data_IF_606171474996
#
_entry.id   IF_606171474996
#
_cell.length_a   1.000
_cell.length_b   1.000
_cell.length_c   1.000
_cell.angle_alpha   90.00
_cell.angle_beta   90.00
_cell.angle_gamma   90.00
#
_symmetry.space_group_name_H-M   'P 1'
#
loop_
_entity.id
_entity.type
_entity.pdbx_description
1 polymer ?
#
# COMPACT_ATOMS: atom_id res chain seq x y z
N UNK A 1 -12.23 -9.64 26.57
CA UNK A 1 -11.48 -8.71 25.17
C UNK A 1 -10.36 -8.47 25.77
N UNK A 2 -10.36 -7.84 27.04
CA UNK A 2 -8.50 -7.25 27.51
C UNK A 2 -7.92 -8.48 27.94
N UNK A 3 -8.39 -9.54 28.43
CA UNK A 3 -7.61 -11.22 29.12
C UNK A 3 -7.36 -11.92 27.38
N UNK A 4 -7.32 -11.50 26.53
CA UNK A 4 -7.12 -12.08 25.23
C UNK A 4 -5.34 -11.83 24.93
N UNK A 5 -4.11 -13.16 24.88
CA UNK A 5 -2.92 -12.48 24.91
C UNK A 5 -2.77 -12.72 23.45
N UNK A 6 -2.40 -11.40 22.72
CA UNK A 6 -2.29 -11.17 21.31
C UNK A 6 -1.16 -10.63 20.84
N UNK A 7 -0.35 -11.51 19.30
CA UNK A 7 0.41 -11.22 19.20
C UNK A 7 0.23 -10.87 18.33
N UNK A 8 1.24 -9.43 17.68
CA UNK A 8 0.77 -8.51 16.47
C UNK A 8 2.20 -8.57 15.72
N UNK A 9 1.33 -8.96 14.03
CA UNK A 9 2.61 -9.22 13.23
C UNK A 9 2.62 -8.28 12.11
N UNK A 10 3.35 -7.18 11.73
CA UNK A 10 3.75 -6.28 10.97
C UNK A 10 5.07 -5.43 10.79
N UNK A 11 4.80 -4.43 9.41
CA UNK A 11 5.86 -3.98 9.49
C UNK A 11 6.27 -1.92 8.96
N UNK A 12 4.85 -1.95 7.97
CA UNK A 12 4.63 -0.65 7.11
C UNK A 12 4.01 0.70 8.51
N UNK A 13 3.43 1.47 7.81
CA UNK A 13 3.05 2.83 8.95
C UNK A 13 1.75 1.48 8.56
N UNK A 14 0.92 1.43 8.35
CA UNK A 14 -0.57 0.66 7.89
C UNK A 14 -0.39 -0.13 8.94
N UNK A 15 0.59 -0.71 9.03
CA UNK A 15 0.71 -1.30 10.34
C UNK A 15 0.58 -0.90 11.78
N UNK A 16 1.52 -0.24 11.57
CA UNK A 16 1.59 0.84 12.68
C UNK A 16 0.23 1.23 13.24
N UNK A 17 -0.76 2.29 12.55
CA UNK A 17 -1.90 2.31 12.89
C UNK A 17 -2.83 1.52 13.62
N UNK A 18 -3.19 0.34 12.82
CA UNK A 18 -3.75 -1.02 13.21
C UNK A 18 -3.03 -1.42 15.16
N UNK A 19 -2.12 -1.45 15.11
CA UNK A 19 -1.16 -1.77 16.19
C UNK A 19 -1.47 -0.36 17.79
N UNK A 20 -1.50 0.86 16.76
CA UNK A 20 -1.35 2.02 18.11
C UNK A 20 -3.05 1.73 18.48
N UNK A 21 -3.82 1.33 17.80
CA UNK A 21 -5.27 1.58 18.15
C UNK A 21 -5.25 0.07 18.78
N UNK A 22 -5.12 -0.84 18.75
CA UNK A 22 -5.26 -1.63 19.33
C UNK A 22 -4.78 -1.82 20.49
N UNK A 23 -3.75 -0.96 20.86
CA UNK A 23 -2.87 -0.79 22.35
C UNK A 23 -3.95 0.36 22.73
N UNK A 24 -4.16 1.81 22.25
CA UNK A 24 -5.55 2.66 22.24
C UNK A 24 -6.80 2.09 23.23
N UNK A 25 -6.55 0.72 22.63
CA UNK A 25 -8.38 0.40 23.52
C UNK A 25 -7.97 -0.53 24.24
N UNK A 26 -6.74 -1.02 25.16
CA UNK A 26 -6.12 -1.59 26.25
C UNK A 26 -5.63 -2.79 25.96
N UNK A 27 -5.96 -3.29 24.62
CA UNK A 27 -5.97 -4.82 24.18
C UNK A 27 -4.18 -5.08 24.56
N UNK A 28 -4.42 -6.45 25.40
CA UNK A 28 -3.02 -7.24 25.87
C UNK A 28 -1.97 -7.57 24.72
N UNK A 29 -1.35 -7.02 24.12
CA UNK A 29 -0.48 -7.23 22.95
C UNK A 29 0.61 -7.80 23.93
N UNK A 30 1.09 -8.95 23.48
CA UNK A 30 2.30 -9.90 24.54
C UNK A 30 3.43 -9.70 23.69
N UNK A 31 3.45 -9.67 22.52
CA UNK A 31 4.74 -9.75 21.57
C UNK A 31 4.35 -8.95 19.81
N UNK A 32 5.18 -8.23 19.19
CA UNK A 32 5.37 -7.65 18.25
C UNK A 32 5.98 -8.96 17.58
N UNK A 33 6.05 -8.90 16.25
CA UNK A 33 6.85 -9.72 15.03
C UNK A 33 6.96 -9.18 13.96
N UNK A 34 8.47 -8.28 13.76
CA UNK A 34 8.84 -6.96 12.62
C UNK A 34 9.49 -7.86 11.59
N UNK A 35 9.87 -6.81 10.50
CA UNK A 35 11.07 -7.31 9.74
C UNK A 35 12.43 -7.38 10.57
N UNK A 36 13.93 -7.67 10.34
CA UNK A 36 14.90 -7.08 10.71
C UNK A 36 15.33 -6.18 10.34
N UNK A 37 16.00 -5.21 10.84
CA UNK A 37 16.76 -3.68 10.90
C UNK A 37 17.67 -4.41 9.65
N UNK A 38 17.41 -3.09 8.57
CA UNK A 38 18.13 -3.30 7.64
C UNK A 38 18.91 -2.07 7.29
N UNK A 39 20.21 -2.06 6.46
CA UNK A 39 20.76 -0.68 6.40
C UNK A 39 20.20 -0.06 5.31
N UNK A 40 19.83 1.38 5.03
CA UNK A 40 19.34 1.92 3.85
C UNK A 40 20.08 3.38 4.03
N UNK A 41 20.02 3.63 2.60
CA UNK A 41 20.22 5.15 2.57
C UNK A 41 21.58 5.55 2.25
N UNK A 42 22.02 6.84 1.74
CA UNK A 42 23.17 6.98 2.40
C UNK A 42 23.76 7.12 3.33
N UNK A 43 25.20 6.34 3.04
CA UNK A 43 25.61 6.17 4.93
C UNK A 43 25.11 5.48 5.47
N UNK A 44 24.55 3.81 5.17
CA UNK A 44 24.14 2.56 5.60
C UNK A 44 23.51 2.50 6.90
N UNK A 45 22.61 3.52 7.61
CA UNK A 45 22.62 3.47 8.92
C UNK A 45 21.20 2.47 8.77
N UNK A 46 21.17 1.25 9.98
CA UNK A 46 20.34 0.36 10.38
C UNK A 46 18.83 1.46 10.35
N UNK A 47 17.94 1.07 9.17
CA UNK A 47 16.17 0.94 9.37
C UNK A 47 15.88 0.41 10.56
N UNK A 48 14.89 0.60 11.19
CA UNK A 48 13.84 0.45 12.04
C UNK A 48 12.80 0.37 11.28
N UNK A 49 11.74 -0.60 11.30
CA UNK A 49 10.51 -0.58 10.63
C UNK A 49 9.36 0.50 12.02
N UNK A 50 8.64 0.87 11.56
CA UNK A 50 8.01 1.81 12.20
C UNK A 50 7.11 1.12 13.39
N UNK A 51 6.39 0.34 12.96
CA UNK A 51 6.31 -0.88 13.84
C UNK A 51 7.01 -1.24 15.41
N UNK A 52 8.26 -1.72 15.08
CA UNK A 52 9.36 -1.59 16.24
C UNK A 52 9.60 -0.22 16.86
N UNK A 53 9.61 0.84 16.41
CA UNK A 53 9.70 2.14 17.00
C UNK A 53 8.28 1.98 17.95
N UNK A 54 7.55 1.56 17.56
CA UNK A 54 5.94 1.95 18.40
C UNK A 54 5.98 0.84 19.20
N UNK A 55 6.61 -0.43 19.08
CA UNK A 55 5.83 -1.60 20.01
C UNK A 55 7.38 -1.06 21.30
N UNK A 56 8.70 -0.79 21.02
CA UNK A 56 9.68 -0.04 21.75
C UNK A 56 9.36 0.71 22.70
N UNK A 57 8.35 2.03 22.58
CA UNK A 57 7.62 3.10 23.22
C UNK A 57 6.96 3.01 23.70
N UNK A 58 6.31 1.23 23.79
CA UNK A 58 4.87 1.02 24.68
C UNK A 58 5.70 -0.11 25.34
N UNK A 59 6.97 -0.22 25.38
CA UNK A 59 7.54 -1.53 26.03
C UNK A 59 7.02 -2.51 25.74
N UNK A 60 6.88 -2.73 24.55
CA UNK A 60 5.98 -4.59 24.06
C UNK A 60 7.37 -5.25 23.39
N UNK A 61 7.53 -6.46 24.00
CA UNK A 61 8.93 -7.27 22.95
C UNK A 61 8.44 -7.28 21.91
N UNK A 62 9.71 -7.22 20.91
CA UNK A 62 9.98 -7.20 19.78
C UNK A 62 10.43 -7.98 19.50
N UNK A 63 10.33 -8.99 18.31
CA UNK A 63 11.06 -10.35 17.90
C UNK A 63 11.01 -10.07 16.19
N UNK A 64 12.47 -10.22 15.87
CA UNK A 64 12.82 -10.11 14.33
C UNK A 64 13.47 -10.94 13.86
N UNK A 65 12.58 -12.17 13.55
CA UNK A 65 13.47 -13.14 12.89
C UNK A 65 14.01 -12.89 11.35
N UNK A 66 15.06 -13.61 11.11
CA UNK A 66 15.30 -13.73 9.80
C UNK A 66 14.46 -14.58 9.07
N UNK A 67 14.38 -15.94 9.34
CA UNK A 67 13.57 -16.68 8.76
C UNK A 67 12.27 -16.65 10.01
N UNK A 68 11.12 -16.90 10.00
CA UNK A 68 10.14 -17.61 10.16
C UNK A 68 9.78 -18.92 10.66
N UNK A 69 10.82 -19.73 10.19
CA UNK A 69 11.30 -21.51 10.49
C UNK A 69 12.05 -21.64 11.53
N UNK A 70 13.09 -20.75 12.03
CA UNK A 70 13.51 -20.60 13.08
C UNK A 70 13.00 -21.38 14.21
N UNK A 71 14.23 -21.85 14.64
CA UNK A 71 13.61 -23.13 15.98
C UNK A 71 13.82 -21.83 17.11
N UNK A 72 14.48 -21.16 17.45
CA UNK A 72 15.08 -20.47 18.13
C UNK A 72 13.45 -19.14 18.51
N UNK A 73 13.73 -19.04 17.15
CA UNK A 73 11.96 -17.74 17.35
C UNK A 73 10.49 -19.10 17.07
N UNK A 74 10.38 -20.22 16.72
CA UNK A 74 9.65 -20.49 16.81
C UNK A 74 9.18 -21.20 18.65
N UNK A 75 10.80 -21.44 19.13
CA UNK A 75 10.00 -21.33 21.00
C UNK A 75 10.03 -20.17 21.68
N UNK A 76 10.14 -18.74 21.08
CA UNK A 76 10.07 -17.91 21.56
C UNK A 76 9.08 -17.16 21.67
N UNK A 77 8.49 -17.21 20.28
CA UNK A 77 7.00 -17.09 20.22
C UNK A 77 5.93 -18.19 20.64
N UNK A 78 5.75 -19.13 20.97
CA UNK A 78 5.31 -20.42 21.97
C UNK A 78 4.89 -20.05 23.28
N UNK A 79 6.68 -18.78 23.68
CA UNK A 79 6.30 -19.10 25.30
C UNK A 79 5.76 -17.66 25.43
N UNK A 80 5.21 -16.81 24.64
CA UNK A 80 3.83 -15.26 24.90
C UNK A 80 2.55 -16.61 24.89
N UNK A 81 2.51 -17.61 24.72
CA UNK A 81 1.12 -18.16 25.12
C UNK A 81 0.08 -17.32 24.70
N UNK A 82 0.13 -17.17 23.20
CA UNK A 82 -1.00 -16.42 22.42
C UNK A 82 -2.06 -16.68 21.91
N UNK A 83 -3.57 -16.49 22.46
CA UNK A 83 -4.39 -16.79 22.23
C UNK A 83 -5.21 -16.36 20.46
N UNK A 84 -4.44 -15.50 20.10
CA UNK A 84 -4.57 -15.08 18.65
C UNK A 84 -3.64 -14.27 18.06
N UNK A 85 -3.44 -14.20 16.81
CA UNK A 85 -2.02 -13.45 16.14
C UNK A 85 -2.85 -12.68 15.02
N UNK A 86 -2.66 -11.76 15.24
CA UNK A 86 -3.01 -10.35 13.80
C UNK A 86 -1.92 -9.87 13.42
N UNK A 87 -1.84 -10.39 12.02
CA UNK A 87 -1.35 -9.77 10.73
C UNK A 87 -1.95 -8.64 9.85
N UNK A 88 -1.02 -7.76 9.93
CA UNK A 88 -1.00 -6.66 8.77
C UNK A 88 0.12 -6.17 8.40
N UNK A 89 -0.08 -6.41 6.63
CA UNK A 89 1.57 -5.71 5.85
C UNK A 89 2.62 -6.57 6.24
N UNK A 90 2.58 -7.90 6.46
CA UNK A 90 3.53 -8.54 6.79
C UNK A 90 3.71 -10.14 5.75
N UNK A 91 5.44 -10.30 5.67
CA UNK A 91 5.39 -11.48 5.29
C UNK A 91 4.43 -12.90 5.04
N UNK A 92 4.43 -14.03 4.07
CA UNK A 92 3.84 -15.25 4.09
C UNK A 92 4.59 -15.83 5.50
N UNK A 93 3.50 -16.14 5.96
CA UNK A 93 3.13 -17.04 7.31
C UNK A 93 3.81 -18.47 7.13
N UNK A 94 4.67 -19.15 7.18
CA UNK A 94 4.58 -20.74 7.51
C UNK A 94 3.57 -21.27 8.61
N UNK A 95 3.24 -22.44 7.86
CA UNK A 95 1.72 -23.50 8.63
C UNK A 95 2.21 -23.59 10.07
N UNK A 96 3.60 -23.35 10.54
CA UNK A 96 3.99 -23.87 11.89
C UNK A 96 3.45 -22.35 12.79
N UNK A 97 3.91 -21.47 12.32
CA UNK A 97 3.70 -20.04 12.91
C UNK A 97 2.08 -19.81 13.00
N UNK A 98 1.18 -19.92 11.71
CA UNK A 98 -0.42 -19.94 11.99
C UNK A 98 -1.01 -20.07 12.44
N UNK A 99 -0.45 -21.69 12.31
CA UNK A 99 -1.29 -22.65 13.39
C UNK A 99 -1.61 -22.41 14.99
N UNK A 100 -0.23 -21.82 15.38
CA UNK A 100 -0.16 -21.98 16.76
C UNK A 100 -0.89 -21.17 17.70
N UNK A 101 -1.59 -20.36 17.92
CA UNK A 101 -2.81 -19.88 18.61
C UNK A 101 -3.79 -20.75 18.11
N UNK A 102 -4.34 -20.54 19.65
CA UNK A 102 -5.78 -21.72 19.73
C UNK A 102 -7.37 -21.09 19.58
N UNK A 103 -7.17 -19.46 19.24
CA UNK A 103 -7.90 -19.10 18.36
C UNK A 103 -7.88 -18.74 17.12
N UNK A 104 -6.69 -19.18 16.63
CA UNK A 104 -6.25 -19.01 14.94
C UNK A 104 -5.45 -17.46 15.06
N UNK A 105 -5.30 -17.35 13.10
CA UNK A 105 -4.26 -16.55 13.01
C UNK A 105 -5.19 -15.59 11.78
N UNK A 106 -5.52 -14.57 11.94
CA UNK A 106 -6.01 -13.53 11.10
C UNK A 106 -5.08 -12.24 10.33
N UNK A 107 -5.63 -12.04 9.36
CA UNK A 107 -4.98 -10.67 8.69
C UNK A 107 -5.58 -10.02 8.44
N UNK A 108 -5.71 -8.59 8.60
CA UNK A 108 -6.18 -7.07 7.82
C UNK A 108 -6.00 -6.92 6.28
N UNK A 109 -6.50 -6.74 5.63
CA UNK A 109 -6.41 -7.07 4.24
C UNK A 109 -7.20 -5.92 3.63
N UNK A 110 -6.06 -4.73 2.64
CA UNK A 110 -6.77 -3.65 2.37
C UNK A 110 -7.58 -3.53 1.28
N UNK A 111 -8.43 -4.48 1.08
CA UNK A 111 -9.55 -4.64 -0.23
C UNK A 111 -10.79 -5.53 0.24
N UNK A 112 -12.17 -5.35 -0.32
CA UNK A 112 -13.75 -6.08 -0.02
C UNK A 112 -12.90 -7.89 -0.54
N UNK A 113 -12.44 -8.36 -0.29
CA UNK A 113 -12.05 -9.96 -0.60
C UNK A 113 -13.64 -10.18 -1.14
N UNK A 114 -13.34 -11.42 -2.12
CA UNK A 114 -12.33 -11.82 -2.86
C UNK A 114 -11.50 -10.77 -3.99
N UNK A 115 -12.23 -9.40 -4.03
CA UNK A 115 -11.38 -9.33 -5.23
C UNK A 115 -10.13 -8.30 -4.33
N UNK A 116 -9.15 -8.34 -5.57
CA UNK A 116 -7.85 -7.74 -5.24
C UNK A 116 -6.72 -8.43 -4.28
N UNK A 117 -6.87 -9.55 -3.71
CA UNK A 117 -5.97 -9.87 -3.41
C UNK A 117 -4.34 -9.85 -3.75
N UNK A 118 -3.58 -9.77 -2.80
CA UNK A 118 -2.24 -9.75 -3.49
C UNK A 118 -1.79 -8.65 -2.51
N UNK A 119 -0.75 -7.93 -3.21
CA UNK A 119 0.50 -7.12 -2.41
C UNK A 119 0.27 -5.57 -2.59
N UNK A 120 -0.81 -5.10 -3.94
CA UNK A 120 -1.03 -3.72 -3.82
C UNK A 120 -2.41 -3.41 -4.05
N UNK A 121 -3.44 -3.65 -2.96
CA UNK A 121 -5.09 -3.96 -3.56
C UNK A 121 -5.63 -2.30 -3.36
N UNK A 122 -5.15 -1.36 -2.37
CA UNK A 122 -4.70 0.60 -2.36
C UNK A 122 -4.86 0.88 -3.89
N UNK A 123 -3.36 0.49 -4.47
CA UNK A 123 -3.01 1.28 -5.56
C UNK A 123 -4.12 0.37 -6.97
N UNK A 124 -4.44 -1.04 -6.92
CA UNK A 124 -5.09 -1.41 -8.22
C UNK A 124 -6.49 -0.74 -7.73
N UNK A 125 -7.01 -0.62 -6.36
CA UNK A 125 -8.06 -0.31 -6.71
C UNK A 125 -8.46 1.57 -7.19
N UNK A 126 -6.95 2.18 -7.06
CA UNK A 126 -7.35 3.68 -8.02
C UNK A 126 -6.99 3.22 -8.97
N UNK A 127 -6.07 2.68 -9.66
CA UNK A 127 -6.01 2.42 -11.34
C UNK A 127 -7.09 1.96 -11.35
N UNK A 128 -7.79 1.30 -11.60
CA UNK A 128 -8.76 0.37 -11.50
C UNK A 128 -10.07 0.89 -11.68
N UNK A 129 -9.81 2.28 -11.40
CA UNK A 129 -11.03 3.35 -11.36
C UNK A 129 -12.00 2.51 -10.68
N UNK A 130 -12.10 2.43 -9.56
CA UNK A 130 -13.02 1.39 -8.62
C UNK A 130 -13.99 3.27 -8.12
N UNK A 131 -15.06 2.99 -7.10
CA UNK A 131 -15.57 3.99 -6.83
C UNK A 131 -15.82 3.11 -4.95
N UNK A 132 -15.68 2.12 -5.08
CA UNK A 132 -15.88 1.80 -3.24
C UNK A 132 -14.59 0.61 -3.12
N UNK A 133 -14.27 0.69 -2.37
CA UNK A 133 -13.49 -0.60 -1.63
C UNK A 133 -13.49 -0.75 -0.41
N UNK A 134 -12.56 -1.06 0.35
CA UNK A 134 -12.85 -1.68 2.01
C UNK A 134 -11.44 -2.39 2.47
N UNK A 135 -11.88 -2.87 3.80
CA UNK A 135 -11.05 -3.28 4.57
C UNK A 135 -11.66 -4.54 4.44
N UNK A 136 -10.65 -6.05 5.04
CA UNK A 136 -11.04 -7.45 5.48
C UNK A 136 -10.34 -7.74 5.97
N UNK A 137 -11.16 -8.17 7.85
CA UNK A 137 -10.33 -9.34 7.92
C UNK A 137 -10.93 -11.01 7.74
N UNK A 138 -9.96 -11.55 7.87
CA UNK A 138 -10.26 -13.35 7.48
C UNK A 138 -8.61 -14.39 8.42
N UNK A 139 -9.52 -15.38 8.57
CA UNK A 139 -8.35 -16.64 8.96
C UNK A 139 -7.08 -16.94 8.27
N UNK A 140 -6.28 -16.91 8.48
CA UNK A 140 -5.06 -17.11 7.40
C UNK A 140 -5.31 -18.36 7.19
N UNK A 141 -4.67 -19.03 6.08
CA UNK A 141 -4.63 -20.52 5.19
C UNK A 141 -3.30 -20.36 4.22
N UNK A 142 -3.29 -21.76 3.73
CA UNK A 142 -2.08 -22.27 3.57
C UNK A 142 -2.17 -21.76 1.61
N UNK A 143 -3.28 -19.97 1.22
CA UNK A 143 -2.79 -20.11 -0.04
C UNK A 143 -2.78 -18.31 0.79
N UNK A 144 -2.63 -17.38 -0.51
CA UNK A 144 -2.30 -16.22 -0.47
C UNK A 144 -3.81 -15.44 -0.43
N UNK A 145 -4.25 -14.84 0.55
CA UNK A 145 -5.71 -14.06 1.08
C UNK A 145 -6.68 -14.77 0.29
N UNK A 146 -6.83 -15.91 1.02
CA UNK A 146 -7.68 -16.88 0.38
C UNK A 146 -8.78 -17.55 1.94
N UNK A 147 -8.13 -17.69 2.69
CA UNK A 147 -9.10 -17.75 4.11
C UNK A 147 -10.46 -17.32 4.16
N UNK A 148 -11.11 -18.01 5.10
CA UNK A 148 -12.18 -17.58 5.62
C UNK A 148 -12.51 -16.73 6.17
N UNK A 149 -13.59 -15.36 5.61
CA UNK A 149 -13.70 -13.97 6.08
C UNK A 149 -14.32 -13.89 7.44
N UNK A 150 -13.90 -13.06 8.25
CA UNK A 150 -14.09 -12.66 9.54
C UNK A 150 -15.37 -11.48 9.60
N UNK A 151 -14.78 -10.04 9.23
CA UNK A 151 -15.40 -9.40 8.73
C UNK A 151 -14.85 -8.27 7.39
N UNK A 152 -15.95 -7.42 7.20
CA UNK A 152 -15.56 -6.22 6.08
C UNK A 152 -16.16 -5.08 6.42
N UNK A 153 -15.42 -3.91 5.91
CA UNK A 153 -16.20 -2.67 5.95
C UNK A 153 -15.51 -2.21 4.90
N UNK A 154 -17.07 -1.43 4.03
CA UNK A 154 -17.17 -0.65 2.74
C UNK A 154 -16.77 0.64 3.28
N UNK A 155 -15.23 1.49 1.85
CA UNK A 155 -15.38 2.50 2.39
C UNK A 155 -15.14 2.74 0.37
N UNK A 156 -16.36 4.69 0.79
CA UNK A 156 -16.12 5.26 -0.63
C UNK A 156 -14.85 5.78 -0.97
N UNK A 157 -14.33 5.37 -2.39
CA UNK A 157 -13.15 6.63 -3.21
C UNK A 157 -13.49 7.95 -3.84
N UNK A 158 -13.33 9.08 -2.80
CA UNK A 158 -13.58 9.98 -3.02
C UNK A 158 -12.73 10.26 -4.65
N UNK A 159 -13.67 11.27 -5.57
CA UNK A 159 -13.32 12.05 -7.04
C UNK A 159 -11.78 12.38 -6.81
N UNK A 160 -10.82 11.66 -7.37
CA UNK A 160 -9.15 12.81 -7.60
C UNK A 160 -8.46 11.98 -6.20
N UNK A 161 -9.10 10.87 -5.53
CA UNK A 161 -8.51 10.44 -4.48
C UNK A 161 -7.14 9.96 -4.65
N UNK A 162 -5.78 9.95 -3.88
CA UNK A 162 -4.67 8.90 -4.22
C UNK A 162 -4.51 7.56 -3.57
N UNK A 163 -3.80 6.70 -4.09
CA UNK A 163 -3.21 5.71 -3.07
C UNK A 163 -3.15 6.14 -1.68
N UNK A 164 -2.39 7.45 -1.36
CA UNK A 164 -2.01 7.29 -0.34
C UNK A 164 -3.09 7.74 0.86
N UNK A 165 -4.13 9.14 0.02
CA UNK A 165 -5.44 9.23 1.07
C UNK A 165 -5.92 8.35 1.15
N UNK A 166 -6.18 7.35 -0.01
CA UNK A 166 -6.65 5.95 0.56
C UNK A 166 -6.06 5.06 1.51
N UNK A 167 -4.97 4.76 1.76
CA UNK A 167 -4.31 4.20 2.40
C UNK A 167 -4.43 4.86 3.74
N UNK A 168 -4.31 6.13 4.16
CA UNK A 168 -4.51 6.47 5.22
C UNK A 168 -6.15 6.09 5.74
N UNK A 169 -7.23 6.10 4.98
CA UNK A 169 -8.05 5.93 5.31
C UNK A 169 -8.82 4.90 5.64
N UNK A 170 -7.98 3.80 4.89
CA UNK A 170 -8.11 2.09 5.24
C UNK A 170 -7.45 1.72 6.44
N UNK A 171 -6.68 2.26 6.60
CA UNK A 171 -5.44 2.14 7.89
C UNK A 171 -6.97 2.56 9.26
N UNK A 172 -7.28 3.61 9.34
CA UNK A 172 -8.16 4.21 10.25
C UNK A 172 -8.94 2.97 10.76
N UNK A 173 -10.26 2.91 9.21
CA UNK A 173 -10.77 1.42 9.49
C UNK A 173 -10.50 0.28 9.75
N UNK A 174 -9.62 -0.16 8.88
CA UNK A 174 -8.99 -1.74 9.48
C UNK A 174 -9.07 -1.69 10.55
N UNK A 175 -8.11 -0.48 11.54
CA UNK A 175 -7.82 -0.37 12.71
C UNK A 175 -9.35 -0.64 13.68
N UNK A 176 -10.47 -0.20 13.19
CA UNK A 176 -11.00 -0.06 14.21
C UNK A 176 -11.99 -1.62 13.88
N UNK A 177 -11.71 -2.02 12.76
CA UNK A 177 -12.39 -3.34 12.61
C UNK A 177 -11.30 -4.24 13.14
N UNK A 178 -10.16 -4.55 13.50
CA UNK A 178 -9.71 -5.11 14.36
C UNK A 178 -9.91 -5.59 15.42
N UNK A 179 -10.28 -4.41 16.05
CA UNK A 179 -10.77 -4.44 17.37
C UNK A 179 -12.16 -4.77 17.34
N UNK A 180 -12.92 -4.54 16.18
CA UNK A 180 -14.03 -5.50 16.23
C UNK A 180 -14.10 -6.99 16.25
N UNK A 181 -13.34 -7.48 15.37
CA UNK A 181 -12.85 -8.84 15.03
C UNK A 181 -12.04 -9.54 16.51
N UNK A 182 -11.36 -8.88 16.88
CA UNK A 182 -10.92 -9.22 18.14
C UNK A 182 -12.14 -9.53 19.24
N UNK A 183 -12.59 -8.49 19.36
CA UNK A 183 -13.85 -8.69 20.32
C UNK A 183 -15.04 -9.56 20.09
N UNK A 184 -15.24 -10.27 18.54
CA UNK A 184 -16.01 -11.67 18.54
C UNK A 184 -14.98 -12.23 18.44
N UNK A 185 -13.88 -12.48 18.63
CA UNK A 185 -13.22 -13.72 18.77
C UNK A 185 -13.39 -13.80 20.03
N UNK A 186 -12.95 -12.76 21.17
CA UNK A 186 -12.63 -13.18 22.65
C UNK A 186 -14.04 -13.22 23.37
N UNK A 187 -15.60 -12.78 22.44
CA UNK A 187 -16.84 -13.66 23.05
C UNK A 187 -17.49 -14.99 22.59
N UNK A 188 -16.52 -15.46 21.62
CA UNK A 188 -16.83 -16.59 21.01
C UNK A 188 -18.00 -16.82 19.43
N UNK A 189 -18.07 -15.46 19.44
CA UNK A 189 -18.94 -15.02 18.52
C UNK A 189 -18.55 -14.83 16.99
N UNK A 190 -17.03 -15.37 17.13
CA UNK A 190 -16.72 -14.60 15.46
C UNK A 190 -17.13 -15.99 14.95
N UNK A 191 -18.04 -15.71 13.75
CA UNK A 191 -18.14 -16.53 12.08
C UNK A 191 -17.27 -16.75 11.26
N UNK A 192 -16.54 -17.32 10.89
CA UNK A 192 -15.58 -17.25 9.33
C UNK A 192 -16.69 -18.08 8.36
N UNK A 193 -16.87 -16.91 7.39
CA UNK A 193 -17.11 -17.36 6.42
C UNK A 193 -16.93 -17.58 4.89
N UNK A 194 -16.35 -18.69 4.56
CA UNK A 194 -15.75 -19.01 3.06
C UNK A 194 -15.64 -18.14 1.79
N UNK A 195 -14.77 -17.72 1.00
CA UNK A 195 -14.43 -16.78 0.09
C UNK A 195 -15.52 -17.52 -1.03
N UNK A 196 -16.39 -16.93 -1.66
CA UNK A 196 -17.17 -17.56 -3.05
C UNK A 196 -15.70 -18.19 -3.98
N UNK A 197 -16.13 -19.18 -4.42
CA UNK A 197 -15.09 -20.09 -5.33
C UNK A 197 -15.69 -19.76 -6.86
N UNK A 198 -16.29 -19.21 -7.15
CA UNK A 198 -17.26 -19.25 -8.39
C UNK A 198 -16.94 -17.76 -9.10
N UNK A 199 -16.42 -16.70 -8.40
CA UNK A 199 -15.69 -15.70 -8.63
C UNK A 199 -14.59 -15.37 -9.21
N UNK A 200 -14.24 -15.25 -10.02
CA UNK A 200 -12.66 -14.66 -11.05
C UNK A 200 -12.59 -13.11 -10.05
N UNK A 201 -12.12 -13.05 -9.37
CA UNK A 201 -11.27 -11.68 -8.22
C UNK A 201 -10.25 -11.20 -8.97
N UNK A 202 -10.59 -9.86 -9.08
CA UNK A 202 -9.44 -9.03 -9.62
C UNK A 202 -8.47 -8.92 -8.83
N UNK A 203 -7.22 -9.10 -9.32
CA UNK A 203 -6.25 -9.14 -8.61
C UNK A 203 -5.74 -7.83 -8.40
N UNK A 204 -4.45 -8.30 -7.26
CA UNK A 204 -3.51 -6.82 -7.04
C UNK A 204 -2.03 -7.45 -6.67
N UNK A 205 -1.24 -7.92 -8.27
CA UNK A 205 -0.26 -8.40 -7.53
C UNK A 205 0.73 -7.04 -7.53
N UNK A 206 2.00 -7.56 -7.25
CA UNK A 206 3.39 -6.37 -6.54
C UNK A 206 3.49 -5.27 -7.37
N UNK A 207 3.61 -4.25 -7.21
CA UNK A 207 4.22 -2.89 -8.22
C UNK A 207 5.73 -3.18 -8.09
N UNK A 208 6.10 -3.18 -9.25
CA UNK A 208 7.76 -3.16 -10.00
C UNK A 208 8.15 -1.88 -10.17
N UNK A 209 9.31 -1.61 -10.30
CA UNK A 209 9.61 -0.13 -11.22
C UNK A 209 9.00 -0.02 -12.62
N UNK A 210 9.27 -0.72 -13.12
CA UNK A 210 8.84 -1.40 -14.68
C UNK A 210 7.36 -0.99 -14.89
N UNK A 211 6.86 -1.97 -14.00
CA UNK A 211 5.16 -1.50 -13.76
C UNK A 211 4.69 -0.58 -13.31
N UNK A 212 5.51 1.02 -13.32
CA UNK A 212 5.07 2.35 -12.75
C UNK A 212 5.21 3.38 -13.31
N UNK A 213 5.78 2.31 -14.85
CA UNK A 213 6.10 3.21 -15.96
C UNK A 213 4.72 4.31 -16.50
N UNK A 214 4.70 5.28 -16.53
CA UNK A 214 2.91 5.82 -17.39
C UNK A 214 3.27 4.94 -18.48
N UNK A 215 1.72 4.67 -19.03
CA UNK A 215 1.35 3.37 -20.10
C UNK A 215 0.75 5.05 -20.84
N UNK A 216 1.43 5.75 -21.50
CA UNK A 216 1.06 6.81 -22.31
C UNK A 216 0.21 6.54 -23.80
N UNK A 217 0.26 5.45 -24.26
CA UNK A 217 -0.83 4.64 -25.63
C UNK A 217 -2.32 5.03 -24.70
N UNK A 218 -2.44 4.80 -23.41
CA UNK A 218 -4.29 4.83 -22.43
C UNK A 218 -4.61 6.24 -22.49
N UNK A 219 -5.54 6.01 -22.39
CA UNK A 219 -6.59 7.11 -22.33
C UNK A 219 -6.69 8.67 -21.49
N UNK A 220 -6.51 9.53 -21.43
CA UNK A 220 -6.35 10.41 -20.52
C UNK A 220 -6.94 9.91 -19.14
N UNK A 221 -8.25 9.34 -18.91
CA UNK A 221 -8.79 9.26 -17.51
C UNK A 221 -8.04 7.93 -16.50
N UNK A 222 -7.61 7.13 -17.72
CA UNK A 222 -6.38 5.66 -17.18
C UNK A 222 -5.35 6.33 -16.73
N UNK A 223 -4.53 7.22 -17.41
CA UNK A 223 -3.55 7.77 -17.15
C UNK A 223 -3.24 8.65 -15.50
N UNK A 224 -4.55 9.07 -15.71
CA UNK A 224 -4.72 9.84 -14.73
C UNK A 224 -4.97 9.25 -13.34
N UNK A 225 -5.61 8.21 -13.92
CA UNK A 225 -6.13 7.10 -12.22
C UNK A 225 -4.33 6.37 -12.15
N UNK A 226 -4.03 6.36 -12.80
CA UNK A 226 -2.37 5.63 -12.98
C UNK A 226 -1.45 6.19 -12.24
N UNK A 227 -1.64 7.51 -12.33
CA UNK A 227 -1.05 8.59 -11.59
C UNK A 227 -1.34 8.29 -10.18
N UNK A 228 -2.14 8.56 -10.13
CA UNK A 228 -3.11 8.33 -8.67
C UNK A 228 -2.89 7.52 -7.74
N UNK A 229 -3.20 6.45 -8.89
CA UNK A 229 -2.98 5.18 -7.79
C UNK A 229 -1.05 4.66 -7.59
N UNK A 230 -0.95 5.32 -8.19
CA UNK A 230 0.85 5.46 -7.78
C UNK A 230 1.67 6.03 -6.58
N UNK A 231 0.61 7.34 -6.72
CA UNK A 231 1.08 8.54 -5.45
C UNK A 231 0.83 8.18 -4.52
N UNK A 232 1.62 8.69 -3.18
CA UNK A 232 2.93 8.98 -3.32
C UNK A 232 4.24 7.99 -3.75
N UNK A 233 3.31 6.66 -3.55
CA UNK A 233 4.66 5.39 -3.58
C UNK A 233 4.24 4.58 -4.43
N UNK A 234 4.80 3.78 -5.15
CA UNK A 234 5.73 3.98 -5.66
C UNK A 234 6.48 5.10 -6.05
N UNK A 235 5.20 6.02 -6.82
CA UNK A 235 5.18 7.15 -7.62
C UNK A 235 5.58 6.39 -9.64
N UNK A 236 4.55 7.19 -10.17
CA UNK A 236 4.56 6.71 -11.68
C UNK A 236 5.88 7.85 -12.47
N UNK A 237 6.29 7.19 -13.18
CA UNK A 237 7.65 7.72 -13.72
C UNK A 237 7.15 7.72 -15.49
N UNK A 238 8.05 8.83 -16.09
CA UNK A 238 8.03 8.80 -17.26
C UNK A 238 9.59 8.87 -17.95
N UNK A 239 9.96 8.29 -19.45
CA UNK A 239 11.51 8.88 -19.63
C UNK A 239 10.87 10.30 -20.44
N UNK A 240 11.53 11.04 -20.17
CA UNK A 240 11.99 12.82 -21.21
C UNK A 240 13.31 12.40 -22.09
N UNK A 241 12.64 12.56 -23.16
CA UNK A 241 13.52 12.95 -24.20
C UNK A 241 13.74 14.47 -24.32
N UNK A 242 15.24 14.41 -24.50
CA UNK A 242 15.59 15.91 -24.29
C UNK A 242 17.03 16.18 -24.72
N UNK A 243 16.94 16.93 -25.75
CA UNK A 243 18.50 16.97 -26.80
C UNK A 243 18.79 15.81 -27.02
N UNK A 244 18.92 14.71 -27.25
CA UNK A 244 19.25 13.38 -27.32
C UNK A 244 19.52 12.70 -26.50
N UNK A 245 18.94 13.16 -25.05
CA UNK A 245 19.57 12.35 -23.54
C UNK A 245 18.06 11.77 -23.39
N UNK A 246 17.89 11.01 -22.71
CA UNK A 246 16.75 10.04 -21.46
C UNK A 246 16.93 10.81 -20.10
N UNK A 247 16.04 11.35 -19.64
CA UNK A 247 15.60 11.59 -18.62
C UNK A 247 14.57 10.71 -17.49
N UNK A 248 14.34 9.61 -16.57
CA UNK A 248 13.28 9.08 -15.71
C UNK A 248 13.13 10.19 -15.34
N UNK A 249 11.76 11.14 -14.93
CA UNK A 249 11.11 11.97 -14.49
C UNK A 249 10.23 10.87 -13.46
N UNK A 250 9.76 11.40 -12.42
CA UNK A 250 8.99 10.95 -11.67
C UNK A 250 7.95 12.08 -11.94
N UNK A 251 6.46 11.34 -11.64
CA UNK A 251 5.18 12.42 -11.59
C UNK A 251 4.64 12.10 -10.27
N UNK A 252 4.26 13.12 -9.77
CA UNK A 252 3.39 12.59 -8.34
C UNK A 252 2.23 13.10 -8.49
N UNK A 253 1.88 14.49 -9.10
CA UNK A 253 0.33 15.13 -9.22
C UNK A 253 0.41 15.23 -10.52
N UNK A 254 -0.92 15.14 -11.22
CA UNK A 254 -0.65 15.51 -12.83
C UNK A 254 -2.75 16.00 -12.40
N UNK A 255 -3.30 17.01 -13.44
CA UNK A 255 -4.74 17.08 -13.71
C UNK A 255 -4.99 16.66 -15.06
N UNK A 256 -6.29 15.93 -15.21
CA UNK A 256 -6.31 15.86 -17.01
C UNK A 256 -7.39 17.02 -17.21
N UNK A 257 -7.00 17.37 -18.32
CA UNK A 257 -7.19 18.36 -19.60
C UNK A 257 -8.36 17.80 -20.64
N UNK A 258 -9.36 17.61 -20.54
CA UNK A 258 -10.48 17.32 -21.38
C UNK A 258 -10.29 18.57 -22.98
N UNK A 259 -9.30 18.15 -23.62
CA UNK A 259 -9.22 19.45 -24.32
C UNK A 259 -9.30 18.41 -26.12
N UNK A 260 -9.52 18.21 -26.87
CA UNK A 260 -9.02 17.67 -28.40
C UNK A 260 -7.87 18.03 -28.92
N UNK A 261 -7.04 17.18 -29.23
CA UNK A 261 -5.65 17.96 -30.06
C UNK A 261 -5.44 16.56 -31.21
N UNK A 262 -4.60 16.83 -31.83
CA UNK A 262 -4.10 16.74 -32.94
C UNK A 262 -2.34 16.03 -32.82
N UNK A 263 -2.26 16.02 -31.76
CA UNK A 263 -0.49 16.24 -31.31
C UNK A 263 -0.20 14.42 -31.69
N UNK A 264 1.35 14.24 -31.66
CA UNK A 264 1.61 12.94 -31.36
C UNK A 264 1.31 12.70 -29.74
N UNK A 265 1.29 11.55 -29.17
CA UNK A 265 1.46 10.98 -27.94
C UNK A 265 2.41 10.84 -27.46
N UNK A 266 2.85 11.96 -26.35
CA UNK A 266 4.40 12.44 -25.62
C UNK A 266 4.19 13.84 -26.14
N UNK A 267 3.73 14.07 -26.95
CA UNK A 267 4.45 15.83 -27.32
C UNK A 267 3.73 16.65 -25.87
N UNK A 268 4.90 17.57 -25.85
CA UNK A 268 4.78 18.47 -24.87
C UNK A 268 4.50 19.67 -24.91
N UNK A 269 2.80 20.20 -24.63
CA UNK A 269 2.57 21.84 -24.67
C UNK A 269 2.69 22.87 -23.53
N UNK A 270 3.24 24.00 -23.69
CA UNK A 270 3.27 24.71 -22.87
C UNK A 270 3.04 25.62 -22.72
N UNK A 271 1.75 25.99 -22.03
CA UNK A 271 1.17 27.29 -21.59
C UNK A 271 0.86 27.97 -20.44
N UNK A 272 1.11 29.14 -20.47
CA UNK A 272 0.67 29.65 -18.88
C UNK A 272 1.89 28.96 -17.89
N UNK A 273 2.90 28.62 -18.19
CA UNK A 273 4.03 28.14 -17.47
C UNK A 273 3.27 26.67 -17.03
N UNK A 274 2.58 26.03 -17.41
CA UNK A 274 2.74 24.82 -17.41
C UNK A 274 2.93 23.53 -18.04
N UNK A 275 3.04 22.39 -17.76
CA UNK A 275 3.50 21.13 -18.87
C UNK A 275 2.75 20.21 -18.68
N UNK A 276 1.91 20.26 -20.66
CA UNK A 276 1.09 19.33 -20.64
C UNK A 276 1.48 18.36 -21.45
N UNK A 277 1.46 17.54 -21.24
CA UNK A 277 1.67 16.37 -22.29
C UNK A 277 0.61 15.55 -22.90
N UNK A 278 0.62 15.51 -23.82
CA UNK A 278 -0.19 14.72 -25.76
C UNK A 278 -0.64 13.47 -24.70
N UNK A 279 -2.07 13.38 -24.68
CA UNK A 279 -3.09 11.90 -24.30
C UNK A 279 -3.99 11.54 -25.13
N UNK A 280 -4.04 10.29 -25.81
CA UNK A 280 -5.29 9.95 -26.32
C UNK A 280 -6.81 10.91 -25.08
N UNK A 281 -7.22 11.11 -25.60
CA UNK A 281 -8.32 12.40 -25.69
C UNK A 281 -8.46 13.72 -24.80
N UNK A 282 -6.95 14.11 -24.40
CA UNK A 282 -6.64 15.46 -24.01
C UNK A 282 -5.21 15.90 -23.37
N UNK A 283 -4.97 16.46 -22.70
CA UNK A 283 -3.93 16.34 -22.01
C UNK A 283 -3.69 16.42 -20.87
N UNK A 284 -2.13 15.53 -20.05
CA UNK A 284 -1.94 15.44 -19.38
C UNK A 284 -0.94 16.60 -18.69
N UNK A 285 -2.12 17.20 -17.65
CA UNK A 285 -1.08 19.03 -17.08
C UNK A 285 -0.18 18.21 -15.66
N UNK A 286 1.01 18.46 -16.04
CA UNK A 286 2.15 17.90 -15.03
C UNK A 286 2.05 19.16 -13.46
N UNK A 287 1.75 18.47 -12.58
CA UNK A 287 1.77 19.51 -11.29
C UNK A 287 2.84 19.83 -10.56
N UNK A 288 3.51 18.33 -9.78
CA UNK A 288 4.61 17.96 -9.41
C UNK A 288 5.38 17.03 -9.72
N UNK A 289 6.09 17.32 -10.24
CA UNK A 289 7.32 16.12 -10.53
C UNK A 289 8.85 15.99 -9.70
N UNK A 290 9.76 15.11 -9.75
CA UNK A 290 11.01 15.07 -9.61
C UNK A 290 11.64 14.83 -10.89
N UNK A 291 12.91 15.73 -11.43
CA UNK A 291 13.61 15.42 -11.92
C UNK A 291 14.72 14.77 -11.42
N UNK A 292 15.62 13.88 -12.40
CA UNK A 292 16.82 13.21 -11.85
C UNK A 292 18.08 14.04 -10.94
N UNK A 293 18.24 13.67 -9.61
CA UNK A 293 19.17 14.02 -8.75
C UNK A 293 18.37 15.62 -7.91
N UNK A 294 17.37 15.87 -8.41
CA UNK A 294 16.77 16.92 -7.75
C UNK A 294 15.46 16.66 -6.70
N UNK A 295 15.23 17.24 -6.03
CA UNK A 295 13.71 17.44 -5.27
C UNK A 295 12.71 17.37 -5.45
N UNK A 296 11.57 16.57 -5.48
CA UNK A 296 10.13 17.24 -5.72
C UNK A 296 10.57 18.22 -5.99
N UNK A 297 9.26 19.04 -6.87
CA UNK A 297 9.32 20.45 -6.72
C UNK A 297 7.47 20.43 -7.87
N UNK A 298 7.13 21.95 -8.00
CA UNK A 298 6.13 21.98 -9.02
C UNK A 298 6.63 22.08 -10.56
N UNK A 299 5.78 22.05 -11.18
CA UNK A 299 6.34 22.11 -12.98
C UNK A 299 6.49 23.83 -13.22
N UNK A 300 5.87 24.69 -12.63
CA UNK A 300 6.20 26.23 -12.36
C UNK A 300 7.57 26.40 -11.93
N UNK A 301 8.27 25.70 -10.65
CA UNK A 301 10.08 25.34 -9.88
C UNK A 301 10.75 25.21 -11.48
N UNK A 302 9.87 23.89 -11.92
CA UNK A 302 11.19 23.13 -12.41
C UNK A 302 11.46 24.06 -14.25
N UNK A 303 10.28 24.87 -14.92
CA UNK A 303 10.18 25.76 -15.44
C UNK A 303 11.02 26.79 -15.51
N UNK A 304 11.39 27.14 -13.87
CA UNK A 304 12.37 28.12 -13.74
C UNK A 304 13.79 28.00 -14.11
N UNK A 305 14.20 26.84 -14.74
CA UNK A 305 15.43 26.29 -14.43
C UNK A 305 15.26 25.58 -15.44
N UNK A 306 14.62 24.63 -16.52
CA UNK A 306 14.93 23.81 -17.42
C UNK A 306 13.84 24.11 -18.80
N UNK A 307 14.33 23.99 -19.64
CA UNK A 307 14.34 24.73 -20.88
C UNK A 307 13.46 23.64 -22.21
N UNK A 308 12.62 23.22 -22.27
CA UNK A 308 12.06 22.34 -23.51
C UNK A 308 12.92 22.79 -24.59
N UNK A 309 12.69 22.09 -25.77
CA UNK A 309 13.11 22.51 -26.71
C UNK A 309 12.60 21.83 -27.87
N UNK A 310 12.33 22.15 -28.92
CA UNK A 310 11.40 21.75 -30.48
C UNK A 310 11.82 20.23 -30.47
N UNK A 311 11.07 19.21 -30.27
CA UNK A 311 10.91 17.72 -30.56
C UNK A 311 11.38 16.83 -28.74
N UNK A 312 11.32 17.63 -28.01
CA UNK A 312 11.01 17.09 -26.60
C UNK A 312 9.80 16.78 -26.13
N UNK A 313 9.38 15.30 -25.67
CA UNK A 313 8.71 14.35 -25.67
C UNK A 313 8.70 13.11 -24.80
N UNK A 314 7.41 12.86 -23.74
CA UNK A 314 7.68 11.95 -23.25
C UNK A 314 7.11 10.56 -23.77
N UNK A 315 7.97 9.44 -23.22
CA UNK A 315 7.68 8.23 -23.86
C UNK A 315 7.48 7.55 -22.21
#
# INVERSE_FOLDING_TARGET
>A
MKDLRIIFMGTPDFATGVLKRMVEEGLQVVAVVTVADKPAGRGQKLQESSVKKYALSQQIPVLQPISLRDEAFLAALKEFQADVQVVVAFRMLPKVVWQMPSKGTFNLHASLLPDYRGAAPINWAIINGETTTGVTTFLIDDQIDTGAILLKEEVTIAPRETAGTLHDKLMTVGADLVVQTLALIASGQAVAKPQPKEVMPKEAPKIHKETSRIPWEKSLWEIDRFVRGMAPYPTAWALLHHQGEEYAVKIYEATPVDEPHTLKIGSIRLQHKKIEVAVRGGFLQIEILQFPSKKRMTAQEFLNGFHFTDGDFFA
#
